data_IF_212101705419
#
_entry.id   IF_212101705419
#
_cell.length_a   1.000
_cell.length_b   1.000
_cell.length_c   1.000
_cell.angle_alpha   90.00
_cell.angle_beta   90.00
_cell.angle_gamma   90.00
#
_symmetry.space_group_name_H-M   'P 1'
#
loop_
_entity.id
_entity.type
_entity.pdbx_description
1 polymer ?
#
# COMPACT_ATOMS: atom_id res chain seq x y z
N UNK A 1 26.80 11.54 39.92
CA UNK A 1 27.33 10.46 38.79
C UNK A 1 26.48 9.38 38.78
N UNK A 2 25.70 9.08 39.84
CA UNK A 2 24.76 8.03 39.43
C UNK A 2 23.45 7.98 38.43
N UNK A 3 22.77 9.23 38.47
CA UNK A 3 22.02 10.01 37.42
C UNK A 3 22.69 9.81 36.14
N UNK A 4 24.19 9.90 36.05
CA UNK A 4 24.48 10.25 34.24
C UNK A 4 25.30 8.85 33.97
N UNK A 5 25.09 7.60 34.75
CA UNK A 5 25.54 6.58 34.56
C UNK A 5 24.07 5.79 33.90
N UNK A 6 23.19 5.73 34.34
CA UNK A 6 21.28 5.82 34.28
C UNK A 6 20.82 6.25 32.36
N UNK A 7 21.56 7.45 32.69
CA UNK A 7 21.39 8.08 30.84
C UNK A 7 22.42 7.66 30.17
N UNK A 8 23.65 7.32 30.77
CA UNK A 8 24.58 6.39 29.34
C UNK A 8 24.13 5.05 29.54
N UNK A 9 23.12 4.14 30.10
CA UNK A 9 22.45 2.87 30.13
C UNK A 9 21.47 2.70 28.98
N UNK A 10 20.60 3.83 29.17
CA UNK A 10 19.50 4.31 28.24
C UNK A 10 20.02 4.06 26.93
N UNK A 11 21.14 5.17 26.41
CA UNK A 11 21.40 5.66 25.50
C UNK A 11 22.70 4.50 24.89
N UNK A 12 22.74 3.71 25.76
CA UNK A 12 23.52 2.63 24.85
C UNK A 12 22.64 0.89 24.91
N UNK A 13 21.43 0.99 24.54
CA UNK A 13 20.29 -0.04 24.42
C UNK A 13 20.93 -0.87 23.52
N UNK A 14 21.45 -2.43 23.40
CA UNK A 14 21.73 -2.57 22.10
C UNK A 14 20.39 -3.12 21.11
N UNK A 15 20.60 -2.36 19.86
CA UNK A 15 19.18 -2.65 19.07
C UNK A 15 19.71 -3.83 18.68
N UNK A 16 18.83 -4.61 19.04
CA UNK A 16 18.70 -6.07 18.32
C UNK A 16 18.21 -5.36 17.43
N UNK A 17 18.55 -5.52 15.96
CA UNK A 17 18.33 -5.90 14.84
C UNK A 17 17.17 -6.73 14.84
N UNK A 18 16.23 -6.87 14.69
CA UNK A 18 14.88 -7.33 14.35
C UNK A 18 15.00 -7.46 13.28
N UNK A 19 15.99 -8.65 12.33
CA UNK A 19 16.13 -9.21 11.32
C UNK A 19 14.70 -9.82 11.24
N UNK A 20 13.28 -9.29 10.43
CA UNK A 20 12.60 -10.61 10.17
C UNK A 20 13.19 -11.73 9.54
N UNK A 21 12.61 -12.96 10.43
CA UNK A 21 13.41 -14.33 10.24
C UNK A 21 13.13 -14.83 8.78
N UNK A 22 11.90 -14.57 8.16
CA UNK A 22 11.73 -14.56 6.86
C UNK A 22 11.38 -13.28 6.21
N UNK A 23 11.05 -12.40 5.17
CA UNK A 23 10.42 -11.71 4.70
C UNK A 23 8.68 -12.87 4.16
N UNK A 24 7.49 -12.34 4.54
CA UNK A 24 6.54 -12.77 4.33
C UNK A 24 6.38 -13.25 3.13
N UNK A 25 6.05 -14.67 2.53
CA UNK A 25 5.91 -15.41 1.47
C UNK A 25 4.32 -15.03 0.97
N UNK A 26 4.02 -14.45 0.06
CA UNK A 26 2.76 -14.27 -0.80
C UNK A 26 2.18 -15.21 -1.65
N UNK A 27 1.59 -16.24 -1.75
CA UNK A 27 1.16 -16.86 -2.72
C UNK A 27 0.90 -16.08 -4.48
N UNK A 28 0.51 -14.62 -4.27
CA UNK A 28 -0.02 -13.69 -5.43
C UNK A 28 0.85 -12.91 -4.89
N UNK A 29 2.16 -12.98 -5.58
CA UNK A 29 3.29 -12.05 -6.05
C UNK A 29 2.89 -10.66 -6.62
N UNK A 30 1.93 -10.80 -7.79
CA UNK A 30 1.18 -9.69 -8.11
C UNK A 30 0.56 -8.53 -7.34
N UNK A 31 0.06 -8.94 -6.30
CA UNK A 31 -0.38 -7.94 -5.22
C UNK A 31 0.67 -7.15 -4.02
N UNK A 32 1.87 -7.78 -4.46
CA UNK A 32 2.72 -6.66 -3.89
C UNK A 32 3.22 -5.34 -4.61
N UNK A 33 2.69 -5.48 -5.96
CA UNK A 33 2.97 -4.37 -6.78
C UNK A 33 1.37 -3.85 -7.11
N UNK A 34 1.15 -2.43 -6.42
CA UNK A 34 -0.15 -1.57 -6.76
C UNK A 34 -0.45 -1.35 -8.04
N UNK A 35 -1.55 -1.34 -8.53
CA UNK A 35 -1.80 -0.98 -9.95
C UNK A 35 -2.41 0.45 -10.00
N UNK A 36 -1.39 1.34 -9.61
CA UNK A 36 -1.98 2.46 -9.31
C UNK A 36 -0.75 3.59 -9.62
N UNK A 37 -0.50 4.49 -10.47
CA UNK A 37 0.35 5.28 -10.64
C UNK A 37 0.09 6.73 -9.34
N UNK A 38 -0.92 6.91 -9.08
CA UNK A 38 -0.69 7.67 -8.09
C UNK A 38 -0.38 7.00 -6.70
N UNK A 39 -0.86 5.98 -6.51
CA UNK A 39 -0.41 5.49 -5.09
C UNK A 39 1.03 5.57 -5.11
N UNK A 40 1.80 4.83 -6.34
CA UNK A 40 3.50 4.83 -6.28
C UNK A 40 3.98 6.14 -6.18
N UNK A 41 3.46 7.01 -6.54
CA UNK A 41 3.76 8.34 -6.63
C UNK A 41 3.56 8.77 -5.09
N UNK A 42 3.12 8.39 -4.28
CA UNK A 42 2.54 8.85 -2.75
C UNK A 42 3.31 8.21 -1.99
N UNK A 43 4.41 6.91 -2.51
CA UNK A 43 4.63 5.98 -1.51
C UNK A 43 3.48 4.89 -1.09
N UNK A 44 3.01 4.72 -1.74
CA UNK A 44 1.43 3.60 -1.50
C UNK A 44 0.38 3.87 -0.42
N UNK A 45 0.87 5.45 0.13
CA UNK A 45 0.01 6.08 1.38
C UNK A 45 -1.39 6.05 0.90
N UNK A 46 -2.40 5.55 0.25
CA UNK A 46 -3.83 5.03 0.18
C UNK A 46 -4.46 4.67 0.76
N UNK A 47 -4.39 4.20 2.13
CA UNK A 47 -5.67 3.74 2.71
C UNK A 47 -7.05 4.39 2.98
N UNK A 48 -6.51 5.81 3.95
CA UNK A 48 -7.55 6.76 4.11
C UNK A 48 -7.97 7.50 3.00
N UNK A 49 -7.59 7.77 1.82
CA UNK A 49 -8.19 8.41 0.35
C UNK A 49 -9.48 7.55 0.11
N UNK A 50 -10.40 8.17 -0.15
CA UNK A 50 -11.35 7.30 -1.03
C UNK A 50 -11.99 8.39 -1.60
N UNK A 51 -11.10 9.00 -2.51
CA UNK A 51 -11.52 10.20 -3.74
C UNK A 51 -11.78 9.56 -5.13
N UNK A 52 -10.76 8.34 -5.59
CA UNK A 52 -10.93 7.87 -6.92
C UNK A 52 -10.93 6.03 -6.46
N UNK A 53 -11.40 5.94 -7.75
CA UNK A 53 -11.31 4.37 -8.02
C UNK A 53 -10.23 3.40 -7.47
N UNK A 54 -8.66 3.64 -7.11
CA UNK A 54 -8.00 3.28 -6.66
C UNK A 54 -8.05 2.96 -5.44
N UNK A 55 -8.94 3.52 -4.80
CA UNK A 55 -8.75 3.20 -3.08
C UNK A 55 -9.76 1.34 -3.00
N UNK A 56 -10.05 1.25 -4.08
CA UNK A 56 -10.57 -0.21 -4.62
C UNK A 56 -9.29 -1.47 -4.26
N UNK A 57 -8.09 -1.25 -3.98
CA UNK A 57 -6.95 -1.74 -4.33
C UNK A 57 -6.40 -1.45 -2.54
N UNK A 58 -7.02 -0.52 -2.14
CA UNK A 58 -6.40 0.04 -0.71
C UNK A 58 -7.32 -0.01 0.24
N UNK A 59 -8.51 0.10 0.18
CA UNK A 59 -9.71 0.34 1.09
C UNK A 59 -11.03 0.18 0.10
N UNK A 60 -11.73 -0.83 0.18
CA UNK A 60 -13.03 -1.05 -0.24
C UNK A 60 -14.27 -0.14 -0.42
N UNK A 61 -13.94 -0.39 0.91
CA UNK A 61 -15.42 0.71 1.35
C UNK A 61 -14.91 2.51 1.35
N UNK A 62 -13.65 2.64 0.23
CA UNK A 62 -13.93 4.44 0.38
C UNK A 62 -14.40 3.97 -1.18
N UNK A 63 -15.28 2.98 -2.33
CA UNK A 63 -16.21 3.05 -2.90
C UNK A 63 -17.49 3.81 -2.90
N UNK A 64 -17.92 4.08 -1.62
CA UNK A 64 -19.42 4.08 -1.42
C UNK A 64 -19.62 5.58 -1.77
N UNK A 65 -18.76 6.49 -2.02
CA UNK A 65 -19.01 7.74 -2.49
C UNK A 65 -18.31 7.72 -3.75
N UNK A 66 -17.66 6.69 -4.56
CA UNK A 66 -17.56 6.81 -6.11
C UNK A 66 -18.14 6.83 -6.62
N UNK A 67 -18.70 7.39 -8.08
CA UNK A 67 -19.91 7.40 -9.42
C UNK A 67 -19.15 6.10 -10.71
N UNK A 68 -19.58 6.30 -11.53
CA UNK A 68 -19.09 5.12 -12.73
C UNK A 68 -17.42 5.95 -12.76
N UNK A 69 -16.81 5.22 -13.05
CA UNK A 69 -14.91 5.13 -12.86
C UNK A 69 -14.35 4.05 -13.77
N UNK A 70 -13.71 4.17 -14.60
CA UNK A 70 -12.19 3.54 -15.27
C UNK A 70 -11.29 3.89 -15.43
N UNK A 71 -10.18 2.74 -15.23
CA UNK A 71 -9.01 3.08 -15.05
C UNK A 71 -8.15 1.87 -15.41
N UNK A 72 -7.34 2.42 -16.30
CA UNK A 72 -6.29 1.88 -17.16
C UNK A 72 -5.25 2.12 -16.50
N UNK A 73 -3.74 0.79 -16.48
CA UNK A 73 -2.51 1.46 -15.57
C UNK A 73 -1.84 0.26 -16.39
N UNK A 74 -0.75 0.82 -16.51
CA UNK A 74 0.57 0.69 -17.27
C UNK A 74 2.02 0.92 -16.79
N UNK A 75 2.61 -0.30 -16.05
CA UNK A 75 3.84 0.11 -15.54
C UNK A 75 5.09 -0.83 -16.51
N UNK A 76 5.68 -0.44 -16.85
CA UNK A 76 7.12 -0.67 -17.81
C UNK A 76 8.20 -0.93 -16.57
N UNK A 77 8.75 -2.39 -16.21
CA UNK A 77 9.50 -2.84 -15.34
C UNK A 77 10.70 -3.17 -15.88
N UNK A 78 11.91 -3.64 -15.19
CA UNK A 78 13.17 -4.18 -15.56
C UNK A 78 13.04 -5.33 -16.12
N UNK A 79 14.13 -5.84 -17.17
CA UNK A 79 14.43 -7.22 -18.00
C UNK A 79 13.09 -7.98 -18.39
N UNK A 80 12.48 -6.97 -19.51
CA UNK A 80 11.46 -7.05 -20.01
C UNK A 80 9.81 -7.54 -19.39
N UNK A 81 10.11 -7.00 -18.25
CA UNK A 81 8.67 -6.93 -17.12
C UNK A 81 7.60 -5.93 -17.26
N UNK A 82 6.30 -6.26 -17.74
CA UNK A 82 5.28 -5.04 -17.35
C UNK A 82 4.20 -5.41 -16.36
N UNK A 83 3.93 -4.74 -16.18
CA UNK A 83 2.57 -4.82 -15.25
C UNK A 83 1.25 -4.08 -15.47
N UNK A 84 0.31 -4.66 -16.16
CA UNK A 84 -1.10 -3.92 -16.46
C UNK A 84 -2.18 -4.09 -15.44
N UNK A 85 -2.91 -2.99 -14.91
CA UNK A 85 -4.35 -3.67 -14.84
C UNK A 85 -5.12 -2.75 -15.26
N UNK A 86 -6.59 -3.21 -15.38
CA UNK A 86 -7.63 -2.44 -15.47
C UNK A 86 -8.95 -2.50 -14.55
N UNK A 87 -9.51 -1.33 -14.01
CA UNK A 87 -10.38 -1.19 -13.15
C UNK A 87 -11.76 -0.45 -13.41
N UNK A 88 -12.59 -0.86 -12.70
CA UNK A 88 -14.25 -0.17 -13.22
C UNK A 88 -14.37 -0.33 -11.71
N UNK A 89 -15.60 0.76 -11.68
CA UNK A 89 -16.39 0.92 -10.50
C UNK A 89 -17.82 1.39 -11.00
N UNK A 90 -19.21 0.99 -9.91
CA UNK A 90 -20.69 0.91 -10.53
C UNK A 90 -20.93 1.44 -9.33
N UNK A 91 -21.94 2.60 -8.72
CA UNK A 91 -22.35 2.59 -7.52
C UNK A 91 -23.82 1.41 -7.85
N UNK A 92 -23.77 1.27 -6.19
CA UNK A 92 -25.46 0.27 -6.47
C UNK A 92 -26.09 0.84 -5.32
N UNK A 93 -27.23 0.40 -5.05
CA UNK A 93 -27.65 0.98 -3.96
C UNK A 93 -27.42 0.78 -2.31
N UNK A 94 -26.49 0.11 -2.58
CA UNK A 94 -25.63 -0.56 -1.16
C UNK A 94 -24.01 0.05 -0.79
N UNK A 95 -24.00 0.71 -1.71
CA UNK A 95 -22.49 1.19 -2.12
C UNK A 95 -21.97 1.36 -3.14
N UNK A 96 -20.46 1.33 -3.65
CA UNK A 96 -19.92 0.90 -4.81
C UNK A 96 -19.47 -0.31 -5.06
N UNK A 97 -19.54 -0.92 -6.09
CA UNK A 97 -19.28 -2.08 -6.86
C UNK A 97 -17.72 -1.48 -7.63
N UNK A 98 -16.96 -2.31 -7.44
CA UNK A 98 -15.34 -2.74 -7.90
C UNK A 98 -15.01 -3.94 -7.95
#
# INVERSE_FOLDING_TARGET
MKRLLIIALFLFQPIDAVLASSAGKCGAVGLKFPPTARALGMGEAMTAIGDDLNTLYFNPAGLAGIEREFSSYYQDGLLDTFYTNFTYTQPTKIGGLG
#
